data_IF_492397854725
#
_entry.id   IF_492397854725
#
_cell.length_a   1.000
_cell.length_b   1.000
_cell.length_c   1.000
_cell.angle_alpha   90.00
_cell.angle_beta   90.00
_cell.angle_gamma   90.00
#
_symmetry.space_group_name_H-M   'P 1'
#
loop_
_entity.id
_entity.type
_entity.pdbx_description
1 polymer ?
#
# COMPACT_ATOMS: atom_id res chain seq x y z
N UNK A 1 -4.52 12.68 -7.89
CA UNK A 1 -2.90 11.98 -8.79
C UNK A 1 -1.91 12.54 -7.74
N UNK A 2 -0.68 11.92 -7.36
CA UNK A 2 0.24 12.54 -6.93
C UNK A 2 1.87 12.35 -7.95
N UNK A 3 2.33 13.32 -8.20
CA UNK A 3 3.63 13.79 -9.02
C UNK A 3 4.54 13.95 -8.21
N UNK A 4 4.38 14.75 -7.35
CA UNK A 4 5.56 15.00 -6.27
C UNK A 4 5.84 14.81 -5.10
N UNK A 5 7.10 15.12 -4.35
CA UNK A 5 7.32 14.60 -2.52
C UNK A 5 6.20 15.47 -1.72
N UNK A 6 5.85 14.23 -1.01
CA UNK A 6 4.66 14.55 0.15
C UNK A 6 6.00 14.09 1.28
N UNK A 7 6.31 15.17 2.21
CA UNK A 7 7.05 14.63 3.48
C UNK A 7 6.29 14.96 4.15
N UNK A 8 6.25 14.05 5.28
CA UNK A 8 6.04 14.03 6.73
C UNK A 8 6.44 13.77 7.53
N UNK A 9 7.47 14.15 8.54
CA UNK A 9 7.79 14.24 9.59
C UNK A 9 6.94 13.14 10.80
N UNK A 10 7.74 12.19 11.17
CA UNK A 10 7.19 10.93 11.58
C UNK A 10 5.29 11.25 11.81
N UNK A 11 4.73 11.15 10.95
CA UNK A 11 3.70 11.70 10.69
C UNK A 11 2.53 10.86 10.08
N UNK A 12 1.59 10.88 9.96
CA UNK A 12 0.61 10.13 9.48
C UNK A 12 -0.18 10.99 8.04
N UNK A 13 -0.48 10.45 7.12
CA UNK A 13 -0.77 10.11 5.92
C UNK A 13 -1.73 9.22 5.75
N UNK A 14 -2.86 10.24 5.05
CA UNK A 14 -3.94 9.49 4.37
C UNK A 14 -4.63 10.07 2.81
N UNK A 15 -4.60 8.99 1.82
CA UNK A 15 -4.65 9.62 0.98
C UNK A 15 -6.42 8.46 0.76
N UNK A 16 -7.29 8.99 0.30
CA UNK A 16 -8.24 7.97 0.03
C UNK A 16 -9.38 8.64 -0.96
N UNK A 17 -9.81 7.57 -1.69
CA UNK A 17 -10.72 7.89 -2.91
C UNK A 17 -11.86 7.50 -2.40
N UNK A 18 -13.27 7.53 -2.92
CA UNK A 18 -14.45 6.82 -2.81
C UNK A 18 -15.61 6.97 -2.37
N UNK A 19 -17.14 6.84 -2.52
CA UNK A 19 -18.44 7.18 -1.98
C UNK A 19 -18.54 7.22 -0.92
N UNK A 20 -17.58 6.91 0.17
CA UNK A 20 -17.59 7.33 1.46
C UNK A 20 -16.36 6.82 2.17
N UNK A 21 -15.70 7.84 2.51
CA UNK A 21 -14.29 8.07 3.32
C UNK A 21 -14.30 8.08 4.26
N UNK A 22 -14.35 6.81 5.11
CA UNK A 22 -13.76 6.62 6.69
C UNK A 22 -12.31 7.18 7.03
N UNK A 23 -12.44 8.12 7.10
CA UNK A 23 -10.77 8.63 8.02
C UNK A 23 -10.84 8.47 9.73
N UNK A 24 -10.33 7.50 10.23
CA UNK A 24 -9.86 6.93 11.78
C UNK A 24 -8.48 7.92 11.51
N UNK A 25 -8.63 8.78 12.84
CA UNK A 25 -7.23 9.08 13.40
C UNK A 25 -7.09 7.83 14.25
N UNK A 26 -5.97 7.57 14.42
CA UNK A 26 -5.61 6.27 15.44
C UNK A 26 -5.80 6.58 16.19
N UNK A 27 -6.65 7.65 16.94
CA UNK A 27 -7.57 7.72 18.58
C UNK A 27 -8.55 7.95 18.36
N UNK A 28 -9.04 8.23 17.07
CA UNK A 28 -10.92 8.97 17.12
C UNK A 28 -11.24 8.64 15.61
N UNK A 29 -11.95 7.61 15.45
CA UNK A 29 -12.97 7.92 13.87
C UNK A 29 -13.64 8.53 13.59
N UNK A 30 -13.24 9.65 12.64
CA UNK A 30 -13.64 10.65 11.77
C UNK A 30 -14.72 9.68 10.75
N UNK A 31 -15.76 9.67 10.13
CA UNK A 31 -16.73 9.22 9.59
C UNK A 31 -16.85 10.45 8.58
N UNK A 32 -16.26 10.80 7.14
CA UNK A 32 -16.84 11.17 6.50
C UNK A 32 -17.39 10.69 5.48
N UNK A 33 -18.88 11.03 5.34
CA UNK A 33 -19.60 10.48 4.10
C UNK A 33 -19.90 11.42 3.25
N UNK A 34 -19.32 11.27 1.83
CA UNK A 34 -19.49 12.25 0.56
C UNK A 34 -20.64 11.45 0.32
N UNK A 35 -21.79 12.15 0.09
CA UNK A 35 -23.14 11.79 -0.60
C UNK A 35 -22.79 11.38 -2.07
N UNK A 36 -23.57 10.26 -2.72
CA UNK A 36 -23.45 10.48 -4.11
C UNK A 36 -23.80 11.44 -4.66
N UNK A 37 -24.55 12.22 -4.49
CA UNK A 37 -25.38 13.32 -5.41
C UNK A 37 -24.21 14.38 -5.48
N UNK A 38 -23.14 14.48 -4.51
CA UNK A 38 -22.20 15.39 -4.65
C UNK A 38 -21.23 15.16 -5.83
N UNK A 39 -21.68 14.14 -6.45
CA UNK A 39 -20.72 14.04 -7.31
C UNK A 39 -21.58 14.60 -8.84
N UNK A 40 -21.04 15.61 -9.31
CA UNK A 40 -21.10 16.37 -10.39
C UNK A 40 -21.02 15.28 -11.32
N UNK A 41 -21.94 14.54 -12.98
CA UNK A 41 -22.19 14.16 -13.74
C UNK A 41 -20.56 14.09 -14.33
N UNK A 42 -19.57 13.00 -13.87
CA UNK A 42 -18.58 12.98 -14.23
C UNK A 42 -18.43 11.73 -14.90
N UNK A 43 -19.17 11.65 -16.41
CA UNK A 43 -19.47 10.19 -16.94
C UNK A 43 -18.07 10.25 -17.55
N UNK A 44 -17.17 10.64 -17.16
CA UNK A 44 -15.73 11.15 -17.98
C UNK A 44 -15.26 9.56 -17.20
N UNK A 45 -15.26 8.47 -17.87
CA UNK A 45 -14.82 7.01 -17.85
C UNK A 45 -13.22 7.29 -18.36
N UNK A 46 -12.94 8.41 -19.05
CA UNK A 46 -12.06 8.14 -20.31
C UNK A 46 -10.31 9.02 -19.76
N UNK A 47 -10.08 9.32 -18.38
CA UNK A 47 -8.78 10.06 -18.21
C UNK A 47 -8.56 9.58 -16.81
N UNK A 48 -9.07 8.84 -16.24
CA UNK A 48 -7.77 7.94 -14.90
C UNK A 48 -8.56 6.72 -15.03
N UNK A 49 -7.59 6.03 -15.20
CA UNK A 49 -7.49 4.69 -14.58
C UNK A 49 -7.91 3.53 -13.59
N UNK A 50 -7.38 4.74 -12.67
CA UNK A 50 -7.12 4.72 -11.12
C UNK A 50 -7.57 5.69 -9.89
N UNK A 51 -8.51 5.28 -8.88
CA UNK A 51 -8.81 5.88 -7.97
C UNK A 51 -7.75 6.81 -7.18
N UNK A 52 -6.33 5.78 -7.23
CA UNK A 52 -5.54 6.65 -6.41
C UNK A 52 -4.36 5.89 -7.26
N UNK A 53 -3.22 7.18 -7.59
CA UNK A 53 -2.12 6.96 -9.04
C UNK A 53 -1.24 7.80 -7.58
N UNK A 54 -0.19 7.43 -7.63
CA UNK A 54 1.15 7.81 -6.58
C UNK A 54 1.88 7.52 -7.55
N UNK A 55 3.02 8.79 -8.55
CA UNK A 55 4.24 8.85 -9.49
C UNK A 55 5.07 9.35 -8.61
N UNK A 56 5.08 10.02 -7.40
CA UNK A 56 6.18 10.79 -7.07
C UNK A 56 6.46 9.74 -5.24
N UNK A 57 6.82 10.73 -4.47
CA UNK A 57 7.39 9.81 -3.48
C UNK A 57 6.99 10.58 -2.40
N UNK A 58 6.68 9.30 -1.22
CA UNK A 58 5.71 9.90 0.09
C UNK A 58 6.82 9.07 0.96
N UNK A 59 6.78 10.15 1.88
CA UNK A 59 7.82 10.03 3.08
C UNK A 59 7.18 10.53 4.42
N UNK A 60 7.02 9.45 5.33
CA UNK A 60 6.24 9.64 6.88
C UNK A 60 7.56 9.18 7.54
N UNK A 61 8.86 9.26 7.43
CA UNK A 61 9.64 8.87 8.45
C UNK A 61 9.65 7.32 8.98
N UNK A 62 9.50 7.47 10.78
CA UNK A 62 8.36 6.39 11.53
C UNK A 62 7.25 6.39 11.78
N UNK A 63 6.26 6.80 10.54
CA UNK A 63 4.92 7.88 10.39
C UNK A 63 4.49 6.20 10.26
N UNK A 64 2.77 7.03 9.50
CA UNK A 64 2.27 6.03 9.04
C UNK A 64 1.38 6.67 7.25
N UNK A 65 1.35 5.44 6.26
CA UNK A 65 0.78 5.95 5.39
C UNK A 65 -0.23 5.17 4.75
N UNK A 66 -1.44 5.64 4.49
CA UNK A 66 -2.68 4.73 4.07
C UNK A 66 -3.13 5.54 2.68
N UNK A 67 -3.18 4.35 1.60
CA UNK A 67 -3.99 4.81 0.60
C UNK A 67 -5.15 4.14 0.32
N UNK A 68 -6.10 4.34 0.31
CA UNK A 68 -7.45 3.44 0.50
C UNK A 68 -8.46 3.57 -1.05
N UNK A 69 -8.44 2.56 -1.80
CA UNK A 69 -9.23 3.08 -2.42
C UNK A 69 -10.99 2.61 -2.55
N UNK A 70 -11.82 2.92 -2.00
CA UNK A 70 -12.65 2.36 -1.65
C UNK A 70 -13.85 1.75 -2.72
N UNK A 71 -13.86 0.71 -3.05
CA UNK A 71 -15.09 0.31 -4.04
C UNK A 71 -15.46 1.48 -5.14
N UNK A 72 -15.43 2.89 -5.40
CA UNK A 72 -15.27 3.42 -6.24
C UNK A 72 -15.26 2.69 -7.93
N UNK A 73 -16.12 2.58 -8.00
CA UNK A 73 -16.31 2.24 -9.57
C UNK A 73 -15.37 1.26 -10.53
N UNK A 74 -14.75 -0.04 -9.24
CA UNK A 74 -14.14 -0.88 -9.16
C UNK A 74 -12.10 -0.60 -9.51
N UNK A 75 -12.07 0.85 -9.49
CA UNK A 75 -11.21 1.46 -9.93
C UNK A 75 -10.13 1.46 -8.54
N UNK A 76 -9.18 0.78 -8.13
CA UNK A 76 -7.67 0.48 -7.56
C UNK A 76 -6.93 1.71 -7.43
N UNK A 77 -5.53 1.13 -7.17
CA UNK A 77 -4.34 2.04 -6.55
C UNK A 77 -3.30 1.60 -7.54
N UNK A 78 -2.65 2.51 -8.08
CA UNK A 78 -1.27 2.33 -8.89
C UNK A 78 -0.32 3.31 -7.55
N UNK A 79 0.55 2.62 -7.22
CA UNK A 79 1.51 2.89 -7.13
C UNK A 79 2.82 2.74 -7.78
N UNK A 80 3.62 4.35 -7.88
CA UNK A 80 4.97 4.28 -9.04
C UNK A 80 5.16 4.47 -10.27
N UNK A 81 5.86 5.34 -10.71
CA UNK A 81 6.11 6.26 -11.65
C UNK A 81 5.93 4.99 -12.80
N UNK A 82 6.64 3.98 -13.21
CA UNK A 82 6.52 3.46 -14.24
C UNK A 82 7.63 4.10 -15.04
N UNK A 83 8.84 4.76 -14.43
CA UNK A 83 10.01 5.10 -15.31
C UNK A 83 11.23 4.38 -14.62
N UNK A 84 12.24 4.22 -14.84
CA UNK A 84 13.38 3.64 -13.98
C UNK A 84 14.44 4.99 -13.21
N UNK A 85 13.70 6.22 -14.24
CA UNK A 85 14.58 7.05 -13.96
C UNK A 85 14.15 7.76 -12.46
N UNK A 86 12.80 7.28 -12.17
CA UNK A 86 12.07 8.21 -11.21
C UNK A 86 10.89 7.20 -10.76
N UNK A 87 10.87 6.38 -9.67
CA UNK A 87 10.71 4.93 -9.52
C UNK A 87 9.20 5.01 -8.65
N UNK A 88 9.54 6.53 -7.94
CA UNK A 88 8.34 6.19 -7.19
C UNK A 88 8.42 6.01 -5.81
N UNK A 89 7.94 6.42 -4.58
CA UNK A 89 7.98 5.05 -3.83
C UNK A 89 7.16 5.92 -2.24
N UNK A 90 6.89 4.83 -1.84
CA UNK A 90 6.47 5.21 -0.19
C UNK A 90 7.20 5.38 0.96
N UNK A 91 7.75 5.45 1.84
CA UNK A 91 8.58 5.32 2.89
C UNK A 91 7.84 5.82 4.30
N UNK A 92 7.52 4.42 5.01
CA UNK A 92 6.98 4.59 6.43
C UNK A 92 7.10 3.72 7.09
N UNK A 93 7.15 3.65 8.51
CA UNK A 93 7.18 3.02 9.25
C UNK A 93 5.67 1.42 9.58
N UNK A 94 4.59 1.79 8.77
CA UNK A 94 3.72 1.29 8.71
C UNK A 94 2.59 1.81 7.09
N UNK A 95 2.71 1.00 6.49
CA UNK A 95 2.38 1.34 5.48
C UNK A 95 1.06 0.14 4.99
N UNK A 96 -0.33 1.08 4.72
CA UNK A 96 -1.12 0.09 3.77
C UNK A 96 -1.97 0.48 3.47
N UNK A 97 -2.19 -0.22 2.32
CA UNK A 97 -2.66 0.20 0.57
C UNK A 97 -3.68 -0.79 0.50
N UNK A 98 -5.04 -0.60 0.72
CA UNK A 98 -6.22 -0.64 0.32
C UNK A 98 -6.78 -0.22 -0.95
N UNK A 99 -7.17 -1.17 -1.94
CA UNK A 99 -7.67 -1.48 -3.19
C UNK A 99 -9.06 -1.26 -2.77
N UNK A 100 -9.96 -1.96 -2.15
CA UNK A 100 -10.77 -2.01 -2.10
C UNK A 100 -11.94 -3.51 -2.09
N UNK A 101 -12.53 -4.15 -1.88
CA UNK A 101 -13.38 -5.46 -2.18
C UNK A 101 -12.88 -5.83 -3.55
N UNK A 102 -13.71 -4.49 -4.55
CA UNK A 102 -13.47 -4.86 -5.95
C UNK A 102 -12.76 -4.30 -6.96
N UNK A 103 -11.17 -3.99 -6.29
CA UNK A 103 -10.56 -2.88 -6.56
C UNK A 103 -8.86 -3.83 -7.05
N UNK A 104 -8.40 -3.02 -7.69
CA UNK A 104 -6.92 -3.33 -8.32
C UNK A 104 -6.37 -3.02 -8.12
N UNK A 105 -5.29 -3.44 -7.54
CA UNK A 105 -3.78 -2.88 -7.14
C UNK A 105 -2.92 -3.42 -7.54
N UNK A 106 -1.65 -2.23 -8.17
CA UNK A 106 -1.01 -2.14 -9.26
C UNK A 106 0.23 -1.57 -8.74
N UNK A 107 1.49 -2.27 -8.05
CA UNK A 107 2.71 -1.57 -7.41
C UNK A 107 3.67 -1.60 -8.47
N UNK A 108 4.44 -0.44 -8.40
CA UNK A 108 6.04 -0.67 -8.92
C UNK A 108 6.98 0.58 -8.05
N UNK A 109 8.21 0.19 -8.07
CA UNK A 109 9.24 1.25 -7.78
C UNK A 109 9.32 0.21 -6.02
N UNK A 110 9.11 2.31 -5.71
CA UNK A 110 9.87 1.23 -3.83
C UNK A 110 8.52 1.68 -2.96
N UNK A 111 8.41 0.62 -1.79
CA UNK A 111 7.61 0.26 -0.90
C UNK A 111 8.59 0.06 0.46
N UNK A 112 8.36 1.25 1.20
CA UNK A 112 10.30 0.99 1.97
C UNK A 112 9.24 0.76 3.74
N UNK A 113 9.57 -0.12 4.40
CA UNK A 113 8.97 0.05 6.07
C UNK A 113 10.58 -0.33 6.59
N UNK A 114 11.60 -0.34 5.70
CA UNK A 114 13.11 -1.04 6.77
C UNK A 114 13.19 -0.05 7.82
N UNK A 115 14.42 -0.17 8.67
CA UNK A 115 14.90 -0.48 9.43
C UNK A 115 16.18 0.00 10.35
N UNK A 116 17.17 0.43 9.30
CA UNK A 116 18.58 -0.13 9.29
C UNK A 116 19.00 0.63 10.39
N UNK A 117 18.57 1.11 10.77
CA UNK A 117 19.06 2.47 12.14
C UNK A 117 19.58 1.03 13.38
N UNK A 118 20.84 0.77 14.79
CA UNK A 118 21.19 0.13 15.30
C UNK A 118 19.78 -0.23 16.20
N UNK A 119 19.75 -1.47 16.34
CA UNK A 119 18.56 -2.46 17.27
C UNK A 119 17.27 -2.10 16.45
N UNK A 120 17.21 -1.56 15.25
CA UNK A 120 15.75 -1.06 14.67
C UNK A 120 15.25 -2.76 14.21
N UNK A 121 14.18 -2.36 14.30
CA UNK A 121 13.19 -3.82 13.63
C UNK A 121 12.58 -3.20 12.33
N UNK A 122 12.49 -3.87 11.13
CA UNK A 122 11.21 -3.52 9.93
C UNK A 122 10.15 -3.36 10.48
N UNK A 123 9.30 -2.25 9.89
CA UNK A 123 7.83 -1.89 10.01
C UNK A 123 6.87 -3.13 9.60
N UNK A 124 5.48 -2.58 9.05
CA UNK A 124 4.44 -3.18 8.73
C UNK A 124 4.10 -2.64 7.58
N UNK A 125 3.79 -3.79 6.43
CA UNK A 125 3.34 -3.41 5.06
C UNK A 125 1.92 -4.03 4.87
N UNK A 126 0.99 -3.51 4.73
CA UNK A 126 -0.13 -4.48 4.13
C UNK A 126 -0.91 -4.16 2.95
N UNK A 127 -1.07 -5.01 2.26
CA UNK A 127 -2.12 -4.71 0.76
C UNK A 127 -2.48 -5.81 0.65
N UNK A 128 -4.34 -5.00 0.32
CA UNK A 128 -5.12 -5.47 0.09
C UNK A 128 -5.78 -4.63 -0.92
N UNK A 129 -6.91 -6.06 -2.15
CA UNK A 129 -7.59 -5.61 -2.81
C UNK A 129 -7.67 -6.96 -4.13
N UNK A 130 -8.66 -6.95 -4.65
CA UNK A 130 -9.45 -7.91 -5.30
C UNK A 130 -8.48 -8.79 -6.44
N UNK A 131 -7.75 -7.84 -7.22
CA UNK A 131 -6.11 -8.17 -7.92
C UNK A 131 -5.04 -7.05 -7.73
N UNK A 132 -3.89 -8.13 -7.14
CA UNK A 132 -3.04 -7.39 -6.73
C UNK A 132 -1.92 -7.65 -7.81
N UNK A 133 -1.09 -6.76 -8.47
CA UNK A 133 0.07 -6.88 -9.00
C UNK A 133 1.47 -6.42 -8.92
N UNK A 134 2.30 -7.12 -8.55
CA UNK A 134 3.35 -6.66 -8.13
C UNK A 134 4.23 -6.55 -9.52
N UNK A 135 4.76 -5.49 -10.17
CA UNK A 135 5.42 -5.46 -11.76
C UNK A 135 6.61 -3.95 -11.29
N UNK A 136 8.07 -4.73 -11.35
CA UNK A 136 9.22 -4.01 -10.89
C UNK A 136 9.20 -3.30 -9.89
N UNK A 137 8.53 -4.03 -8.61
CA UNK A 137 8.12 -3.67 -7.33
C UNK A 137 9.24 -4.12 -6.22
N UNK A 138 9.78 -3.22 -5.75
CA UNK A 138 10.55 -3.52 -4.33
C UNK A 138 9.71 -3.02 -3.45
N UNK A 139 9.79 -4.04 -2.22
CA UNK A 139 8.90 -4.16 -0.91
C UNK A 139 9.57 -4.74 0.26
N UNK A 140 9.88 -3.76 1.04
CA UNK A 140 11.40 -4.16 1.69
C UNK A 140 10.56 -3.73 3.48
N UNK A 141 10.71 -4.77 4.13
CA UNK A 141 10.62 -4.54 5.79
C UNK A 141 11.65 -4.78 6.87
N UNK A 142 12.66 -4.80 5.87
CA UNK A 142 13.82 -5.52 7.03
C UNK A 142 14.38 -4.68 8.05
N UNK A 143 15.24 -5.26 8.65
CA UNK A 143 15.64 -4.19 9.73
C UNK A 143 17.05 -4.68 10.62
N UNK A 144 17.85 -4.19 11.30
CA UNK A 144 19.16 -4.26 11.70
C UNK A 144 18.94 -5.29 12.86
N UNK A 145 17.92 -5.60 13.74
CA UNK A 145 18.20 -6.48 14.76
C UNK A 145 16.62 -7.09 14.79
N UNK A 146 15.97 -7.32 13.63
CA UNK A 146 14.73 -8.00 13.29
C UNK A 146 13.73 -7.56 12.20
N UNK A 147 13.45 -8.49 11.12
CA UNK A 147 12.50 -8.19 10.42
C UNK A 147 11.36 -7.47 10.69
N UNK A 148 10.53 -7.06 9.69
CA UNK A 148 9.15 -6.55 10.12
C UNK A 148 8.15 -7.86 9.54
N UNK A 149 6.76 -6.84 9.23
CA UNK A 149 5.77 -8.29 8.78
C UNK A 149 5.30 -7.64 7.21
N UNK A 150 5.05 -8.23 6.22
CA UNK A 150 4.19 -7.62 5.15
C UNK A 150 3.28 -8.90 4.85
N UNK A 151 2.27 -8.33 4.46
CA UNK A 151 0.78 -9.22 3.90
C UNK A 151 0.71 -8.62 2.61
N UNK A 152 0.39 -9.27 1.86
CA UNK A 152 0.09 -9.33 0.47
C UNK A 152 -1.31 -10.09 0.02
N UNK A 153 -2.28 -9.75 -0.30
CA UNK A 153 -3.49 -9.86 -0.58
C UNK A 153 -4.25 -10.89 0.71
N UNK A 154 -4.09 -10.86 1.57
CA UNK A 154 -4.82 -11.69 3.28
C UNK A 154 -3.79 -11.85 4.11
N UNK A 155 -3.94 -12.79 4.74
CA UNK A 155 -3.65 -13.21 6.19
C UNK A 155 -3.14 -14.41 5.69
N UNK A 156 -2.44 -14.91 6.82
CA UNK A 156 -1.82 -17.00 6.69
C UNK A 156 -3.11 -17.31 6.79
N UNK A 157 -3.06 -18.32 4.91
CA UNK A 157 -4.10 -18.99 5.00
C UNK A 157 -5.73 -18.81 4.67
N UNK A 158 -5.84 -17.01 4.62
CA UNK A 158 -6.91 -16.62 4.37
C UNK A 158 -7.53 -16.25 5.44
N UNK A 159 -7.10 -16.29 6.68
CA UNK A 159 -7.72 -16.44 8.44
C UNK A 159 -6.81 -14.87 8.77
N UNK A 160 -8.18 -14.32 9.57
CA UNK A 160 -8.02 -13.59 9.68
C UNK A 160 -9.05 -11.93 9.24
N UNK A 161 -8.37 -10.85 9.58
CA UNK A 161 -9.93 -9.43 9.18
C UNK A 161 -9.22 -9.19 7.95
N UNK A 162 -8.26 -9.17 7.39
CA UNK A 162 -7.66 -8.34 5.97
C UNK A 162 -8.37 -8.70 5.01
N UNK A 163 -8.92 -8.21 4.24
CA UNK A 163 -9.60 -8.58 2.73
C UNK A 163 -8.50 -9.66 1.83
N UNK A 164 -9.10 -10.62 1.21
CA UNK A 164 -8.65 -11.96 0.88
C UNK A 164 -8.29 -11.19 -0.55
N UNK A 165 -7.52 -11.48 -1.59
CA UNK A 165 -7.42 -10.81 -2.98
C UNK A 165 -7.51 -12.10 -3.19
N UNK A 166 -8.37 -12.17 -4.65
CA UNK A 166 -8.75 -13.29 -5.71
C UNK A 166 -7.80 -13.74 -6.20
N UNK A 167 -6.55 -12.74 -6.78
CA UNK A 167 -5.60 -13.01 -7.23
C UNK A 167 -4.25 -12.08 -7.06
N UNK A 168 -3.21 -12.67 -7.40
CA UNK A 168 -2.30 -11.83 -7.05
C UNK A 168 -1.05 -12.24 -7.90
N UNK A 169 -0.35 -11.23 -8.27
CA UNK A 169 0.67 -11.81 -9.53
C UNK A 169 1.88 -10.83 -9.19
N UNK A 170 3.42 -11.89 -9.62
CA UNK A 170 4.39 -11.28 -8.97
C UNK A 170 5.31 -11.41 -10.28
N UNK A 171 5.94 -10.38 -10.90
CA UNK A 171 6.76 -10.51 -11.94
C UNK A 171 8.57 -10.86 -11.62
N UNK A 172 9.49 -11.28 -12.54
CA UNK A 172 10.95 -11.46 -12.19
C UNK A 172 11.47 -10.31 -11.45
N UNK A 173 10.80 -9.16 -11.94
CA UNK A 173 11.67 -7.86 -11.98
C UNK A 173 11.65 -7.54 -10.13
N UNK A 174 10.33 -8.34 -9.68
CA UNK A 174 10.15 -7.50 -8.48
C UNK A 174 10.24 -8.72 -7.18
N UNK A 175 10.69 -7.63 -6.05
CA UNK A 175 11.27 -8.12 -4.92
C UNK A 175 10.87 -8.25 -3.57
N UNK A 176 10.56 -8.80 -2.90
CA UNK A 176 9.72 -8.72 -1.16
C UNK A 176 10.47 -9.26 -0.25
N UNK A 177 10.99 -8.51 0.69
CA UNK A 177 11.92 -8.69 2.05
C UNK A 177 11.44 -8.17 2.89
N UNK A 178 11.97 -9.33 4.34
CA UNK A 178 11.56 -8.53 5.52
C UNK A 178 13.09 -9.63 6.63
N UNK A 179 14.25 -9.16 5.95
CA UNK A 179 15.40 -9.68 6.48
C UNK A 179 15.57 -9.11 7.65
N UNK A 180 16.32 -9.85 8.72
CA UNK A 180 17.13 -9.39 10.09
C UNK A 180 18.73 -9.12 9.50
N UNK A 181 18.90 -7.60 9.09
CA UNK A 181 20.53 -7.93 8.78
C UNK A 181 21.72 -7.57 8.80
N UNK A 182 21.50 -7.72 10.57
CA UNK A 182 22.71 -8.44 11.66
C UNK A 182 22.28 -9.07 12.80
N UNK A 183 21.40 -8.76 13.30
CA UNK A 183 21.27 -9.87 14.67
C UNK A 183 19.72 -10.04 14.66
N UNK A 184 19.20 -11.23 15.02
CA UNK A 184 17.63 -11.23 15.17
C UNK A 184 16.92 -12.10 14.54
N UNK A 185 16.09 -12.89 15.00
CA UNK A 185 14.97 -12.87 13.37
C UNK A 185 14.60 -12.15 12.46
N UNK A 186 14.36 -13.08 11.32
CA UNK A 186 13.72 -12.57 10.14
C UNK A 186 12.45 -12.52 10.23
N UNK A 187 11.59 -11.50 9.25
CA UNK A 187 10.50 -11.05 9.56
C UNK A 187 9.37 -12.25 8.93
N UNK A 188 8.70 -11.51 8.90
CA UNK A 188 7.14 -12.44 8.22
C UNK A 188 6.67 -11.72 6.84
N UNK A 189 6.87 -12.38 5.88
CA UNK A 189 6.41 -12.54 4.58
C UNK A 189 4.96 -13.58 4.53
N UNK A 190 3.58 -12.78 3.67
CA UNK A 190 2.85 -13.43 3.30
C UNK A 190 2.11 -13.17 1.87
N UNK A 191 2.25 -13.87 1.20
CA UNK A 191 1.80 -13.99 -0.34
C UNK A 191 0.40 -14.42 -0.64
N UNK A 192 -0.30 -14.05 -0.25
CA UNK A 192 -2.27 -14.91 -0.30
C UNK A 192 -2.65 -14.75 -1.43
N UNK A 193 -3.63 -15.41 -2.19
CA UNK A 193 -4.71 -15.45 -2.74
C UNK A 193 -5.38 -16.24 -2.86
N UNK A 194 -6.93 -16.52 -3.30
CA UNK A 194 -8.09 -17.27 -3.10
C UNK A 194 -7.86 -18.29 -4.49
N UNK A 195 -7.81 -17.75 -5.80
CA UNK A 195 -7.67 -18.37 -6.94
C UNK A 195 -6.40 -18.59 -7.78
N UNK A 196 -5.25 -17.63 -7.16
CA UNK A 196 -4.15 -17.66 -7.86
C UNK A 196 -2.87 -16.36 -7.78
N UNK A 197 -2.23 -17.54 -7.41
CA UNK A 197 -0.96 -16.67 -6.60
C UNK A 197 0.67 -17.09 -7.80
#
# INVERSE_FOLDING_TARGET
INYGNIEINDGSLMIAAGDAVLIRDFDNPVVIKIPKSARSNANTKSDYAYAIENKGTINAGTGHVRLSAADALGWGIRQGAGTAAEPGGILARTIEIDGGENGRVELSGVIDASNENAGGTGGSIDITGETIVLADATIDASGDAGGGTIQIGGEQQGRGELQRARALVMDADSSVSADALRDGDGGRVILFSEDFT
#
